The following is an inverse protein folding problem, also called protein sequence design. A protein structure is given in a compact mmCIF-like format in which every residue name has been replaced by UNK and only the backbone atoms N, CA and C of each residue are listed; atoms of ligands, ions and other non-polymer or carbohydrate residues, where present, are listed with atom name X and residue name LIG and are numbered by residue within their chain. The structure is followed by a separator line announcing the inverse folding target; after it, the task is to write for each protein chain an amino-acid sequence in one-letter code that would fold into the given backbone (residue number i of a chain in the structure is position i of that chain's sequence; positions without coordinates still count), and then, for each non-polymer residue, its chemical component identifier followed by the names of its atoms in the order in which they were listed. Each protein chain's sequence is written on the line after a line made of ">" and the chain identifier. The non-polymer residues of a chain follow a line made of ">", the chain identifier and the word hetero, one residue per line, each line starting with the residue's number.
data_IF_065792058066
#
_entry.id   IF_065792058066
#
_cell.length_a   1.000
_cell.length_b   1.000
_cell.length_c   1.000
_cell.angle_alpha   90.00
_cell.angle_beta   90.00
_cell.angle_gamma   90.00
#
_symmetry.space_group_name_H-M   'P 1'
#
loop_
_entity.id
_entity.type
_entity.pdbx_description
1 polymer ?
#
# COMPACT_ATOMS: atom_id res chain seq x y z
N UNK A 1 0.15 27.35 -2.97
CA UNK A 1 1.29 26.35 -2.60
C UNK A 1 0.56 25.46 -3.83
N UNK A 2 0.49 25.72 -4.95
CA UNK A 2 0.62 23.86 -5.88
C UNK A 2 1.11 23.36 -5.42
N UNK A 3 0.94 21.81 -5.67
CA UNK A 3 1.95 20.83 -5.76
C UNK A 3 2.71 20.24 -7.15
N UNK A 4 3.13 21.91 -7.26
CA UNK A 4 3.67 21.65 -8.48
C UNK A 4 5.44 20.94 -8.15
N UNK A 5 5.64 19.15 -8.75
CA UNK A 5 7.17 18.71 -8.56
C UNK A 5 6.89 17.11 -8.97
N UNK A 6 5.36 16.50 -9.42
CA UNK A 6 5.80 15.03 -9.68
C UNK A 6 5.41 15.09 -10.93
N UNK A 7 5.61 14.60 -11.94
CA UNK A 7 5.92 14.61 -13.08
C UNK A 7 4.77 13.22 -13.52
N UNK A 8 3.83 12.83 -14.47
CA UNK A 8 3.46 11.63 -14.69
C UNK A 8 3.27 10.43 -14.49
N UNK A 9 4.90 10.14 -14.93
CA UNK A 9 6.12 8.78 -14.90
C UNK A 9 6.41 8.88 -13.10
N UNK A 10 6.54 10.09 -12.63
CA UNK A 10 6.86 9.80 -11.28
C UNK A 10 5.67 9.08 -10.22
N UNK A 11 4.08 10.28 -10.95
CA UNK A 11 2.96 9.58 -10.58
C UNK A 11 2.74 7.72 -10.84
N UNK A 12 2.78 7.33 -11.84
CA UNK A 12 3.00 6.28 -12.29
C UNK A 12 3.85 5.41 -11.37
N UNK A 13 5.05 5.56 -11.61
CA UNK A 13 6.33 4.80 -10.35
C UNK A 13 5.93 4.58 -9.01
N UNK A 14 4.98 6.17 -8.54
CA UNK A 14 4.85 5.63 -7.03
C UNK A 14 3.54 4.63 -6.97
N UNK A 15 2.03 4.68 -7.93
CA UNK A 15 1.35 3.80 -8.05
C UNK A 15 1.96 2.17 -8.25
N UNK A 16 2.80 1.79 -8.99
CA UNK A 16 3.67 0.58 -9.05
C UNK A 16 4.52 -0.24 -7.87
N UNK A 17 4.88 1.19 -6.97
CA UNK A 17 5.33 1.12 -5.87
C UNK A 17 4.34 0.76 -4.94
N UNK A 18 3.14 1.44 -4.23
CA UNK A 18 2.63 0.81 -3.51
C UNK A 18 1.69 -0.13 -4.00
N UNK A 19 1.37 -0.70 -5.27
CA UNK A 19 1.13 -1.89 -5.09
C UNK A 19 1.76 -3.38 -5.15
N UNK A 20 3.16 -2.89 -5.17
CA UNK A 20 4.36 -3.88 -5.02
C UNK A 20 3.92 -4.14 -3.19
N UNK A 21 4.03 -2.87 -2.79
CA UNK A 21 4.40 -3.07 -1.01
C UNK A 21 2.80 -3.68 -0.69
N UNK A 22 1.61 -3.27 -1.10
CA UNK A 22 0.32 -3.73 -0.85
C UNK A 22 0.87 -5.75 -0.93
N UNK A 23 1.15 -5.86 -1.84
CA UNK A 23 1.33 -7.73 -2.27
C UNK A 23 2.07 -7.99 -1.49
N UNK A 24 3.13 -7.53 -1.09
CA UNK A 24 4.35 -7.81 -0.03
C UNK A 24 3.28 -8.41 1.60
N UNK A 25 3.16 -7.11 1.78
CA UNK A 25 2.16 -6.98 3.16
C UNK A 25 1.35 -8.48 2.52
N UNK A 26 0.56 -7.98 2.41
CA UNK A 26 -0.94 -9.08 1.89
C UNK A 26 -0.55 -10.33 2.12
N UNK A 27 0.76 -11.25 1.20
CA UNK A 27 1.39 -12.26 1.31
C UNK A 27 1.97 -12.75 2.74
N UNK A 28 3.00 -11.52 3.46
CA UNK A 28 3.33 -12.16 4.89
C UNK A 28 2.40 -11.75 5.89
N UNK A 29 1.21 -10.90 5.70
CA UNK A 29 -0.10 -10.98 6.79
C UNK A 29 -1.15 -12.10 6.48
N UNK A 30 -0.98 -12.84 5.23
CA UNK A 30 -1.94 -13.70 5.23
C UNK A 30 -0.97 -15.07 6.12
N UNK A 31 0.07 -15.58 5.74
CA UNK A 31 0.79 -16.40 5.83
C UNK A 31 0.76 -16.26 7.77
N UNK A 32 1.22 -14.69 8.22
CA UNK A 32 0.75 -14.77 9.65
C UNK A 32 -0.69 -14.91 10.42
N UNK A 33 -1.63 -14.86 9.82
CA UNK A 33 -3.26 -15.02 10.07
C UNK A 33 -2.96 -16.64 9.86
N UNK A 34 -2.67 -17.23 8.98
CA UNK A 34 -3.04 -18.76 9.24
C UNK A 34 -1.70 -19.58 10.38
N UNK A 35 -1.11 -18.89 10.95
CA UNK A 35 -0.30 -18.87 12.21
C UNK A 35 -1.08 -18.66 13.06
N UNK A 36 -1.68 -17.44 13.15
CA UNK A 36 -2.40 -16.98 14.18
C UNK A 36 -4.17 -18.20 14.57
N UNK A 37 -4.42 -18.43 13.73
CA UNK A 37 -5.27 -19.77 13.12
C UNK A 37 -5.13 -20.85 14.05
N UNK A 38 -3.99 -21.20 13.45
CA UNK A 38 -3.22 -22.50 14.38
C UNK A 38 -2.72 -22.39 15.46
N UNK A 39 -2.91 -21.00 16.15
CA UNK A 39 -2.44 -20.90 17.00
C UNK A 39 -0.88 -21.09 17.55
N UNK A 40 -0.01 -20.63 16.72
CA UNK A 40 1.44 -21.53 16.47
C UNK A 40 2.21 -19.35 16.07
N UNK A 41 1.18 -18.79 16.33
CA UNK A 41 1.97 -17.16 16.43
C UNK A 41 2.47 -17.07 17.47
N UNK A 42 3.94 -16.10 17.59
CA UNK A 42 4.66 -15.89 18.69
C UNK A 42 4.23 -14.44 18.62
N UNK A 43 4.33 -14.26 20.24
CA UNK A 43 4.41 -12.98 20.47
C UNK A 43 4.80 -11.55 19.28
N UNK A 44 5.96 -11.99 19.14
CA UNK A 44 7.03 -11.23 18.01
C UNK A 44 6.22 -10.88 16.89
N UNK A 45 5.53 -12.82 15.94
CA UNK A 45 5.10 -12.15 14.96
C UNK A 45 3.76 -11.67 14.96
N UNK A 46 2.88 -11.47 16.43
CA UNK A 46 1.59 -10.82 16.65
C UNK A 46 2.08 -9.61 16.24
N UNK A 47 2.73 -9.18 16.81
CA UNK A 47 3.43 -7.58 16.59
C UNK A 47 3.54 -7.13 15.14
N UNK A 48 4.00 -7.77 14.81
CA UNK A 48 4.83 -7.71 13.18
C UNK A 48 3.64 -7.89 12.28
N UNK A 49 2.38 -8.81 12.67
CA UNK A 49 0.95 -8.56 11.87
C UNK A 49 0.06 -7.55 12.16
N UNK A 50 0.32 -6.92 13.53
CA UNK A 50 -0.44 -5.74 13.84
C UNK A 50 0.10 -4.60 13.26
N UNK A 51 1.77 -4.57 13.08
CA UNK A 51 2.57 -3.35 12.37
C UNK A 51 2.19 -3.33 10.45
N UNK A 52 2.53 -4.90 10.31
CA UNK A 52 2.06 -4.93 8.76
C UNK A 52 0.70 -4.55 8.16
N UNK A 53 -0.09 -4.88 9.25
CA UNK A 53 -1.72 -4.81 8.87
C UNK A 53 -1.95 -2.65 8.58
N UNK A 54 -1.56 -2.10 9.81
CA UNK A 54 -1.28 -0.47 9.61
C UNK A 54 -0.51 -0.44 8.88
N UNK A 55 0.61 -0.58 8.14
CA UNK A 55 0.94 -0.34 6.73
C UNK A 55 0.31 -0.71 5.61
N UNK A 56 -0.59 -1.32 5.18
CA UNK A 56 -1.29 -2.26 4.60
C UNK A 56 -2.33 -0.89 4.39
N UNK A 57 -2.91 -0.63 5.76
CA UNK A 57 -3.80 0.09 5.69
C UNK A 57 -3.14 1.51 5.30
N UNK A 58 -1.93 1.92 5.13
CA UNK A 58 -1.70 3.22 5.16
C UNK A 58 -1.21 3.17 3.37
N UNK A 59 -0.35 2.24 2.72
CA UNK A 59 -0.32 1.97 1.66
C UNK A 59 -1.59 1.82 0.49
N UNK A 60 -2.49 1.34 0.60
CA UNK A 60 -3.64 1.26 0.24
C UNK A 60 -4.60 2.81 -0.06
N UNK A 61 -4.39 3.53 1.31
CA UNK A 61 -4.95 4.57 1.12
C UNK A 61 -3.87 5.70 0.27
N UNK A 62 -2.99 5.72 0.39
CA UNK A 62 -1.98 6.42 -0.67
C UNK A 62 -2.09 5.50 -2.09
N UNK A 63 -2.01 4.96 -2.82
CA UNK A 63 -2.59 4.13 -3.82
C UNK A 63 -3.55 4.92 -4.12
N UNK A 64 -4.75 4.70 -3.08
CA UNK A 64 -6.24 5.20 -3.91
C UNK A 64 -5.56 7.19 -4.09
N UNK A 65 -5.62 7.74 -3.30
CA UNK A 65 -4.67 9.65 -3.88
C UNK A 65 -3.94 9.51 -4.47
N UNK A 66 -3.17 8.67 -5.40
CA UNK A 66 -2.21 8.36 -6.30
C UNK A 66 -3.10 8.27 -7.27
N UNK A 67 -3.92 7.29 -7.77
CA UNK A 67 -5.11 6.80 -8.40
C UNK A 67 -5.75 8.05 -8.80
N UNK A 68 -5.99 8.75 -7.95
CA UNK A 68 -7.43 9.99 -7.58
C UNK A 68 -6.63 10.71 -8.68
N UNK A 69 -5.13 11.58 -8.45
CA UNK A 69 -4.53 12.16 -9.34
C UNK A 69 -4.28 12.32 -10.44
N UNK A 70 -3.96 10.87 -10.84
CA UNK A 70 -3.93 9.96 -12.32
C UNK A 70 -5.16 10.32 -13.01
N UNK A 71 -5.94 9.86 -12.52
CA UNK A 71 -7.06 10.06 -13.05
C UNK A 71 -7.38 11.35 -13.30
N UNK A 72 -7.29 12.05 -12.22
CA UNK A 72 -7.61 13.58 -12.47
C UNK A 72 -6.63 14.58 -13.22
N UNK A 73 -5.65 14.08 -13.54
CA UNK A 73 -5.00 15.10 -14.79
C UNK A 73 -5.22 13.81 -15.85
N UNK A 74 -5.28 13.01 -16.61
CA UNK A 74 -6.38 12.53 -17.58
C UNK A 74 -7.89 12.86 -17.98
N UNK A 75 -8.43 13.53 -17.31
CA UNK A 75 -9.49 14.31 -16.97
C UNK A 75 -9.33 15.57 -17.71
N UNK A 76 -8.09 15.92 -17.48
CA UNK A 76 -7.58 17.70 -17.50
C UNK A 76 -6.91 17.95 -18.86
N UNK A 77 -6.56 16.85 -19.96
CA UNK A 77 -5.89 16.74 -21.16
C UNK A 77 -6.72 16.13 -22.55
N UNK A 78 -8.29 16.30 -21.66
CA UNK A 78 -9.38 15.70 -22.63
C UNK A 78 -9.78 17.15 -23.31
#
# INVERSE_FOLDING_TARGET
>A
MELNGITDVQLANRVDAYRREIDELNTSILAKKQKFQAHQLTDEEFKQLTEESGRLFVAQWLLEKVEEEQARRQQQQQ
#
